data_IF_037029618607
#
_entry.id   IF_037029618607
#
_cell.length_a   1.000
_cell.length_b   1.000
_cell.length_c   1.000
_cell.angle_alpha   90.00
_cell.angle_beta   90.00
_cell.angle_gamma   90.00
#
_symmetry.space_group_name_H-M   'P 1'
#
loop_
_entity.id
_entity.type
_entity.pdbx_description
1 polymer ?
#
# COMPACT_ATOMS: atom_id res chain seq x y z
N UNK A 1 -25.78 10.96 10.78
CA UNK A 1 -24.90 10.30 9.23
C UNK A 1 -23.51 9.73 10.14
N UNK A 2 -23.50 8.16 10.05
CA UNK A 2 -22.15 8.16 10.02
C UNK A 2 -20.88 8.29 9.64
N UNK A 3 -20.21 9.22 10.43
CA UNK A 3 -18.94 9.67 9.78
C UNK A 3 -18.23 8.37 9.97
N UNK A 4 -17.85 7.67 8.68
CA UNK A 4 -16.69 6.83 8.62
C UNK A 4 -15.81 7.43 8.35
N UNK A 5 -15.09 7.42 9.71
CA UNK A 5 -13.45 7.79 9.88
C UNK A 5 -12.89 7.47 9.34
N UNK A 6 -11.50 7.72 8.44
CA UNK A 6 -10.58 6.91 7.47
C UNK A 6 -9.89 6.06 8.43
N UNK A 7 -9.28 4.59 7.92
CA UNK A 7 -8.18 3.93 8.50
C UNK A 7 -7.72 3.95 7.64
N UNK A 8 -6.23 3.57 8.40
CA UNK A 8 -4.97 3.79 7.96
C UNK A 8 -4.15 1.98 8.01
N UNK A 9 -4.14 1.82 7.28
CA UNK A 9 -3.19 0.42 6.95
C UNK A 9 -1.75 0.52 6.52
N UNK A 10 -1.01 -0.10 7.64
CA UNK A 10 0.95 -0.35 7.13
C UNK A 10 0.91 -1.66 6.45
N UNK A 11 1.45 -1.47 5.54
CA UNK A 11 2.51 -2.39 4.92
C UNK A 11 3.87 -2.56 4.73
N UNK A 12 4.04 -3.58 4.93
CA UNK A 12 5.73 -3.61 4.33
C UNK A 12 5.97 -4.39 3.37
N UNK A 13 6.90 -3.37 2.26
CA UNK A 13 7.15 -4.21 0.89
C UNK A 13 8.30 -4.64 0.32
N UNK A 14 8.85 -5.44 -0.16
CA UNK A 14 10.51 -5.85 -0.27
C UNK A 14 10.76 -6.00 -1.66
N UNK A 15 11.56 -5.30 -2.13
CA UNK A 15 12.41 -5.20 -3.42
C UNK A 15 12.27 -3.80 -3.83
N UNK A 16 11.59 -2.80 -3.47
CA UNK A 16 11.43 -1.29 -3.72
C UNK A 16 13.29 -0.84 -3.70
N UNK A 17 13.56 -0.80 -4.94
CA UNK A 17 14.39 -0.09 -4.99
C UNK A 17 14.72 1.16 -5.65
N UNK A 18 14.00 1.56 -6.14
CA UNK A 18 13.75 3.01 -7.06
C UNK A 18 12.61 3.62 -6.74
N UNK A 19 12.78 5.06 -6.84
CA UNK A 19 11.99 6.10 -6.61
C UNK A 19 10.56 5.53 -8.43
N UNK A 20 10.67 5.11 -9.27
CA UNK A 20 9.75 4.54 -10.09
C UNK A 20 8.71 2.93 -9.75
N UNK A 21 9.74 2.33 -8.78
CA UNK A 21 8.80 1.11 -8.30
C UNK A 21 8.04 1.21 -7.13
N UNK A 22 7.86 3.20 -6.82
CA UNK A 22 7.37 3.46 -5.34
C UNK A 22 5.94 3.75 -6.41
N UNK A 23 6.08 4.32 -7.20
CA UNK A 23 4.83 5.02 -8.15
C UNK A 23 4.12 4.25 -8.67
N UNK A 24 4.70 3.01 -9.28
CA UNK A 24 3.66 1.73 -9.57
C UNK A 24 2.94 0.88 -8.62
N UNK A 25 3.44 0.88 -7.27
CA UNK A 25 2.70 0.63 -6.28
C UNK A 25 1.82 1.07 -6.08
N UNK A 26 2.02 2.88 -5.98
CA UNK A 26 1.17 3.40 -4.76
C UNK A 26 0.22 3.51 -5.84
N UNK A 27 0.55 3.32 -7.44
CA UNK A 27 -0.84 4.16 -8.29
C UNK A 27 -1.44 2.82 -8.19
N UNK A 28 -1.25 1.50 -8.27
CA UNK A 28 -1.90 0.26 -7.98
C UNK A 28 -2.85 0.11 -6.73
N UNK A 29 -2.21 0.71 -5.48
CA UNK A 29 -2.79 0.53 -4.22
C UNK A 29 -4.24 1.92 -4.39
N UNK A 30 -3.72 2.68 -4.77
CA UNK A 30 -4.98 4.01 -5.27
C UNK A 30 -5.71 3.76 -6.45
N UNK A 31 -5.71 2.75 -7.22
CA UNK A 31 -6.58 1.87 -7.65
C UNK A 31 -7.82 0.88 -7.15
N UNK A 32 -7.38 0.75 -5.56
CA UNK A 32 -8.46 -0.19 -5.03
C UNK A 32 -9.30 0.80 -4.22
N UNK A 33 -10.61 0.11 -3.99
CA UNK A 33 -11.63 0.98 -4.05
C UNK A 33 -12.12 1.37 -2.25
N UNK A 34 -11.77 2.61 -2.40
CA UNK A 34 -12.08 3.21 -0.76
C UNK A 34 -10.96 3.71 -0.47
N UNK A 35 -9.61 3.58 -1.32
CA UNK A 35 -8.38 4.40 -1.18
C UNK A 35 -8.13 5.85 -1.39
N UNK A 36 -8.02 6.45 -0.37
CA UNK A 36 -7.90 8.06 -0.48
C UNK A 36 -6.87 8.74 -0.22
N UNK A 37 -5.52 8.22 -0.12
CA UNK A 37 -4.23 8.71 0.12
C UNK A 37 -3.32 7.22 0.04
N UNK A 38 -2.38 7.33 -0.40
CA UNK A 38 -0.97 6.90 -0.36
C UNK A 38 0.21 7.27 -0.22
N UNK A 39 1.20 6.79 1.07
CA UNK A 39 2.30 7.05 1.47
C UNK A 39 3.25 6.28 1.50
N UNK A 40 4.44 6.14 0.78
CA UNK A 40 5.19 5.02 0.56
C UNK A 40 6.73 5.87 1.20
N UNK A 41 7.43 4.97 1.51
CA UNK A 41 8.70 5.29 2.85
C UNK A 41 9.66 4.28 1.69
N UNK A 42 10.11 4.63 1.14
CA UNK A 42 10.98 4.16 -0.14
C UNK A 42 12.40 4.01 1.11
N UNK A 43 12.50 2.30 1.26
CA UNK A 43 13.62 1.92 1.95
C UNK A 43 15.06 1.34 0.49
N UNK A 44 15.51 2.02 0.13
CA UNK A 44 16.77 1.62 -1.26
C UNK A 44 17.55 0.30 -0.96
N UNK A 45 17.76 -0.03 0.46
CA UNK A 45 18.62 -1.08 0.92
C UNK A 45 18.18 -1.69 1.73
N UNK A 46 16.71 -1.99 1.99
CA UNK A 46 15.63 -2.76 3.11
C UNK A 46 14.43 -2.86 2.46
N UNK A 47 13.54 -2.84 3.91
CA UNK A 47 11.94 -2.64 3.52
C UNK A 47 11.39 -1.60 3.60
N UNK A 48 10.33 -1.66 2.83
CA UNK A 48 10.07 0.26 2.66
C UNK A 48 8.65 -0.08 3.00
N UNK A 49 8.07 1.24 3.73
CA UNK A 49 7.21 0.68 4.58
C UNK A 49 6.25 1.50 3.95
N UNK A 50 5.05 1.01 3.24
CA UNK A 50 3.31 1.71 2.23
C UNK A 50 2.41 1.59 3.66
N UNK A 51 1.97 3.31 3.47
CA UNK A 51 0.68 3.59 4.14
C UNK A 51 -0.54 3.91 3.58
N UNK A 52 -1.43 3.23 4.08
CA UNK A 52 -2.58 3.70 2.85
C UNK A 52 -3.75 4.15 3.99
N UNK A 53 -4.21 5.49 3.19
CA UNK A 53 -5.08 5.93 3.68
C UNK A 53 -6.64 5.83 3.17
N UNK A 54 -7.68 4.87 3.91
CA UNK A 54 -8.70 4.63 3.18
C UNK A 54 -10.32 5.06 3.93
N UNK A 55 -11.16 5.15 3.29
CA UNK A 55 -12.55 5.33 3.52
C UNK A 55 -13.05 4.03 3.89
N UNK A 56 -12.68 2.97 3.99
CA UNK A 56 -13.03 1.34 3.77
C UNK A 56 -11.73 0.71 4.42
N UNK A 57 -12.22 -0.72 5.28
CA UNK A 57 -11.24 -1.63 5.63
C UNK A 57 -10.76 -2.40 4.41
N UNK A 58 -9.54 -2.07 4.20
CA UNK A 58 -8.80 -3.38 2.92
C UNK A 58 -8.34 -4.47 3.49
N UNK A 59 -8.91 -5.71 2.25
CA UNK A 59 -8.72 -6.89 2.61
C UNK A 59 -6.78 -6.74 2.24
N UNK A 60 -5.81 -7.58 3.34
CA UNK A 60 -4.54 -7.77 3.02
C UNK A 60 -4.85 -8.74 1.94
N UNK A 61 -5.64 -9.46 1.33
CA UNK A 61 -5.28 -9.85 0.32
C UNK A 61 -5.35 -9.35 -1.12
N UNK A 62 -6.41 -8.01 -1.24
CA UNK A 62 -6.99 -6.61 -2.25
C UNK A 62 -4.99 -5.95 -2.43
N UNK A 63 -4.58 -5.60 -0.97
CA UNK A 63 -3.51 -5.11 -1.03
C UNK A 63 -1.90 -5.85 -1.47
N UNK A 64 -2.29 -7.14 -1.09
CA UNK A 64 -1.14 -7.99 -1.42
C UNK A 64 -1.31 -8.42 -3.35
N UNK A 65 -2.31 -8.30 -3.45
CA UNK A 65 -2.55 -8.59 -5.09
C UNK A 65 -1.97 -7.52 -5.95
N UNK A 66 -2.83 -6.33 -5.15
CA UNK A 66 -2.33 -4.84 -5.89
C UNK A 66 -0.77 -4.45 -6.09
N UNK A 67 0.26 -5.11 -4.89
CA UNK A 67 1.55 -4.84 -4.72
C UNK A 67 2.03 -6.21 -5.83
N UNK A 68 1.73 -7.48 -5.83
CA UNK A 68 2.12 -8.72 -7.03
C UNK A 68 1.72 -7.88 -8.16
N UNK A 69 0.82 -7.35 -8.54
CA UNK A 69 0.71 -7.22 -9.88
C UNK A 69 1.69 -5.99 -10.33
N UNK A 70 2.36 -4.84 -9.58
CA UNK A 70 3.33 -3.59 -9.61
C UNK A 70 4.71 -4.89 -9.34
N UNK A 71 5.17 -6.32 -9.43
CA UNK A 71 6.05 -6.77 -9.49
C UNK A 71 6.55 -6.89 -7.86
N UNK A 72 6.11 -6.72 -6.92
CA UNK A 72 6.57 -6.92 -5.82
C UNK A 72 6.08 -7.78 -4.42
N UNK A 73 6.76 -7.84 -3.26
CA UNK A 73 5.93 -8.46 -2.14
C UNK A 73 5.80 -7.93 -0.93
N UNK A 74 4.85 -7.91 -0.60
CA UNK A 74 4.20 -7.77 0.54
C UNK A 74 4.64 -9.12 1.53
N UNK A 75 5.28 -8.33 2.77
CA UNK A 75 6.53 -9.38 3.57
C UNK A 75 5.83 -9.06 4.84
N UNK A 76 4.98 -8.04 5.19
CA UNK A 76 4.35 -7.77 6.43
C UNK A 76 3.36 -7.04 6.22
N UNK A 77 1.78 -7.69 6.97
CA UNK A 77 0.71 -6.30 6.44
C UNK A 77 0.04 -6.61 7.91
N UNK A 78 -0.43 -5.59 8.11
CA UNK A 78 -0.74 -5.10 9.68
C UNK A 78 -2.26 -4.67 8.78
N UNK A 79 -3.22 -5.22 8.41
CA UNK A 79 -4.40 -5.30 8.09
C UNK A 79 -5.49 -5.60 9.11
#
# INVERSE_FOLDING_TARGET
MSTTSPTTTRVSVSGMTCGHCVSAVSEELEALAGVEEVSVELNAGGISTVTITSSSELSPSEIGEAVAEAGYLVVANEA
#
